data_IF_457960424171
#
_entry.id   IF_457960424171
#
_cell.length_a   1.000
_cell.length_b   1.000
_cell.length_c   1.000
_cell.angle_alpha   90.00
_cell.angle_beta   90.00
_cell.angle_gamma   90.00
#
_symmetry.space_group_name_H-M   'P 1'
#
loop_
_entity.id
_entity.type
_entity.pdbx_description
1 polymer ?
#
# COMPACT_ATOMS: atom_id res chain seq x y z
N UNK A 1 -2.13 40.34 -0.83
CA UNK A 1 -1.11 41.46 -1.87
C UNK A 1 0.67 41.17 -1.65
N UNK A 2 1.40 40.38 -0.03
CA UNK A 2 2.27 39.84 0.29
C UNK A 2 2.96 38.94 0.04
N UNK A 3 1.87 38.36 -0.17
CA UNK A 3 1.99 36.64 -0.60
C UNK A 3 1.97 36.33 -1.94
N UNK A 4 1.35 36.90 -2.87
CA UNK A 4 1.62 36.83 -4.73
C UNK A 4 2.71 37.35 -5.39
N UNK A 5 3.48 38.46 -4.27
CA UNK A 5 4.39 39.18 -4.43
C UNK A 5 5.69 37.80 -3.81
N UNK A 6 5.90 37.25 -3.22
CA UNK A 6 6.43 36.24 -2.61
C UNK A 6 6.11 34.89 -3.63
N UNK A 7 5.37 34.70 -3.89
CA UNK A 7 4.98 33.37 -5.02
C UNK A 7 5.91 34.19 -6.41
N UNK A 8 5.63 35.36 -7.03
CA UNK A 8 6.44 35.99 -7.93
C UNK A 8 7.76 35.79 -8.05
N UNK A 9 8.10 36.10 -6.34
CA UNK A 9 9.73 36.20 -6.58
C UNK A 9 10.37 34.53 -6.47
N UNK A 10 9.78 33.71 -5.74
CA UNK A 10 10.32 32.27 -5.93
C UNK A 10 10.07 31.88 -7.15
N UNK A 11 8.83 32.24 -8.35
CA UNK A 11 8.99 31.93 -9.84
C UNK A 11 10.08 32.25 -10.65
N UNK A 12 10.59 33.87 -10.08
CA UNK A 12 11.17 34.76 -10.95
C UNK A 12 13.13 33.71 -10.52
N UNK A 13 13.16 33.21 -9.34
CA UNK A 13 14.18 32.34 -8.85
C UNK A 13 14.17 31.34 -9.34
N UNK A 14 13.22 30.49 -9.97
CA UNK A 14 13.50 28.76 -10.51
C UNK A 14 12.55 27.82 -9.38
N UNK A 15 11.98 28.67 -8.21
CA UNK A 15 11.83 27.86 -7.47
C UNK A 15 10.54 27.68 -7.20
N UNK A 16 9.92 26.09 -7.71
CA UNK A 16 8.56 25.53 -7.67
C UNK A 16 7.86 25.79 -6.13
N UNK A 17 6.68 26.42 -6.33
CA UNK A 17 6.16 26.47 -4.76
C UNK A 17 5.93 25.38 -3.93
N UNK A 18 6.40 25.12 -2.84
CA UNK A 18 6.03 23.68 -1.90
C UNK A 18 4.70 23.56 -1.95
N UNK A 19 4.51 22.21 -2.09
CA UNK A 19 2.87 22.04 -2.00
C UNK A 19 2.35 22.03 -0.80
N UNK A 20 1.21 23.09 -0.65
CA UNK A 20 0.29 23.35 0.44
C UNK A 20 -0.07 21.95 1.40
N UNK A 21 0.77 21.38 1.95
CA UNK A 21 -0.08 20.31 2.93
C UNK A 21 -1.22 20.46 3.76
N UNK A 22 -1.93 20.19 2.83
CA UNK A 22 -3.30 20.12 4.37
C UNK A 22 -3.63 19.59 5.55
N UNK A 23 -3.20 20.26 6.53
CA UNK A 23 -3.61 19.36 7.69
C UNK A 23 -4.67 19.32 8.05
N UNK A 24 -5.42 18.04 8.99
CA UNK A 24 -6.13 17.47 9.23
C UNK A 24 -5.96 18.76 11.01
N UNK A 25 -7.66 19.17 11.24
CA UNK A 25 -7.96 19.94 12.03
C UNK A 25 -7.71 19.78 13.13
N UNK A 26 -7.97 18.52 13.40
CA UNK A 26 -8.51 17.59 14.94
C UNK A 26 -6.85 17.21 15.39
N UNK A 27 -6.62 17.77 16.98
CA UNK A 27 -5.54 16.87 17.25
C UNK A 27 -4.84 15.42 16.89
N UNK A 28 -5.93 14.73 17.55
CA UNK A 28 -5.27 12.81 17.56
C UNK A 28 -5.12 12.85 15.97
N UNK A 29 -6.32 13.63 14.88
CA UNK A 29 -6.63 12.90 13.46
C UNK A 29 -4.60 13.80 13.15
N UNK A 30 -3.83 14.98 13.24
CA UNK A 30 -2.85 14.86 12.92
C UNK A 30 -1.97 14.58 13.59
N UNK A 31 -2.05 13.94 14.54
CA UNK A 31 -0.64 13.11 15.47
C UNK A 31 -1.13 11.87 14.69
N UNK A 32 -1.66 10.58 14.19
CA UNK A 32 -1.98 10.24 13.36
C UNK A 32 -1.38 10.43 11.77
N UNK A 33 -2.00 11.42 11.85
CA UNK A 33 -1.20 11.88 10.12
C UNK A 33 0.20 12.19 9.96
N UNK A 34 0.45 12.58 11.12
CA UNK A 34 1.99 12.62 11.03
C UNK A 34 2.80 11.64 11.54
N UNK A 35 1.98 10.84 12.38
CA UNK A 35 2.97 9.40 12.91
C UNK A 35 2.98 8.56 11.12
N UNK A 36 2.00 8.60 10.49
CA UNK A 36 1.69 7.52 9.44
C UNK A 36 2.10 8.09 8.06
N UNK A 37 2.52 9.39 8.02
CA UNK A 37 2.78 9.99 6.53
C UNK A 37 4.27 10.81 7.12
N UNK A 38 4.81 11.33 7.87
CA UNK A 38 6.04 11.53 8.23
C UNK A 38 6.81 10.57 9.11
N UNK A 39 7.60 9.71 8.33
CA UNK A 39 8.66 8.85 9.34
C UNK A 39 9.50 9.71 10.83
N UNK A 40 9.53 10.85 10.13
CA UNK A 40 10.68 11.38 10.94
C UNK A 40 10.26 12.49 12.42
N UNK A 41 9.03 12.21 12.32
CA UNK A 41 8.02 13.11 12.88
C UNK A 41 8.29 12.63 14.79
N UNK A 42 8.42 11.16 14.63
CA UNK A 42 8.35 10.37 15.96
C UNK A 42 9.42 9.46 15.97
N UNK A 43 10.06 9.06 17.02
CA UNK A 43 10.46 7.28 17.24
C UNK A 43 9.14 6.27 17.26
N UNK A 44 8.02 6.71 17.30
CA UNK A 44 6.81 5.93 16.90
C UNK A 44 7.05 5.57 15.34
N UNK A 45 6.48 6.64 14.69
CA UNK A 45 7.08 6.79 13.16
C UNK A 45 8.05 6.16 12.32
N UNK A 46 8.95 6.48 13.14
CA UNK A 46 9.91 6.00 12.51
C UNK A 46 10.35 4.28 12.66
N UNK A 47 9.61 3.61 13.76
CA UNK A 47 9.58 2.40 13.66
C UNK A 47 8.27 1.36 13.12
N UNK A 48 7.08 2.45 12.93
CA UNK A 48 6.17 2.27 12.34
C UNK A 48 6.76 1.80 10.66
N UNK A 49 7.42 2.75 10.20
CA UNK A 49 8.31 3.45 8.92
C UNK A 49 8.96 2.09 8.64
N UNK A 50 10.16 2.06 9.18
CA UNK A 50 10.74 0.60 9.36
C UNK A 50 10.39 -1.09 8.93
N UNK A 51 8.72 -0.91 10.51
CA UNK A 51 8.28 -2.27 10.13
C UNK A 51 7.64 -1.94 9.22
N UNK A 52 6.97 -1.13 8.10
CA UNK A 52 6.57 -1.14 7.13
C UNK A 52 7.16 -1.22 6.00
N UNK A 53 8.60 -1.46 5.82
CA UNK A 53 9.46 -1.29 5.12
C UNK A 53 9.78 -2.94 4.69
N UNK A 54 10.03 -3.22 6.05
CA UNK A 54 10.54 -4.97 6.94
C UNK A 54 9.24 -5.87 5.84
N UNK A 55 7.54 -5.68 6.12
CA UNK A 55 6.78 -6.30 5.48
C UNK A 55 6.78 -6.14 4.22
N UNK A 56 7.20 -5.14 3.91
CA UNK A 56 6.80 -5.10 2.21
C UNK A 56 8.00 -5.87 1.31
N UNK A 57 9.63 -6.06 2.38
CA UNK A 57 10.70 -6.82 2.14
C UNK A 57 10.22 -8.42 1.90
N UNK A 58 9.39 -8.72 2.99
CA UNK A 58 8.74 -10.10 3.45
C UNK A 58 8.55 -10.31 2.12
N UNK A 59 7.23 -9.71 1.74
CA UNK A 59 6.23 -10.12 0.46
C UNK A 59 6.71 -9.71 -0.67
N UNK A 60 8.05 -9.38 -1.00
CA UNK A 60 8.61 -9.45 -2.24
C UNK A 60 9.30 -10.85 -2.28
N UNK A 61 10.05 -11.19 -0.81
CA UNK A 61 11.13 -12.28 -1.18
C UNK A 61 10.06 -13.61 -1.42
N UNK A 62 9.41 -13.55 -0.41
CA UNK A 62 8.15 -14.87 -0.49
C UNK A 62 7.25 -14.94 -1.78
N UNK A 63 7.18 -13.90 -2.99
CA UNK A 63 6.57 -13.74 -4.48
C UNK A 63 7.70 -14.18 -5.24
N UNK A 64 8.68 -13.65 -5.15
CA UNK A 64 10.05 -14.23 -5.30
C UNK A 64 10.42 -16.12 -5.62
N UNK A 65 10.30 -16.64 -4.59
CA UNK A 65 10.39 -17.75 -3.73
C UNK A 65 9.36 -18.67 -4.46
N UNK A 66 7.67 -17.66 -4.74
CA UNK A 66 6.75 -18.44 -4.85
C UNK A 66 7.30 -18.69 -6.49
N UNK A 67 7.66 -17.75 -7.23
CA UNK A 67 7.93 -18.19 -8.82
C UNK A 67 8.50 -18.93 -8.98
N UNK A 68 9.76 -19.67 -7.82
CA UNK A 68 10.39 -20.62 -8.31
C UNK A 68 9.93 -21.84 -9.03
N UNK A 69 10.25 -22.49 -9.82
CA UNK A 69 9.81 -23.88 -10.48
C UNK A 69 9.72 -25.57 -9.39
N UNK A 70 10.71 -25.09 -8.74
CA UNK A 70 11.54 -25.78 -7.46
C UNK A 70 10.22 -25.92 -5.86
N UNK A 71 9.69 -24.83 -5.91
CA UNK A 71 8.75 -24.79 -5.03
C UNK A 71 7.32 -24.71 -5.20
N UNK A 72 7.26 -25.37 -6.32
CA UNK A 72 5.65 -25.71 -7.04
C UNK A 72 5.33 -26.98 -6.54
N UNK A 73 5.25 -27.53 -5.54
CA UNK A 73 4.38 -28.71 -5.23
C UNK A 73 3.25 -28.39 -5.58
N UNK A 74 2.57 -29.10 -6.31
CA UNK A 74 1.24 -28.95 -6.62
C UNK A 74 1.10 -27.82 -6.95
N UNK A 75 0.51 -27.19 -8.68
CA UNK A 75 0.03 -25.71 -9.42
C UNK A 75 -1.43 -25.90 -9.33
N UNK A 76 -1.86 -26.62 -8.21
CA UNK A 76 -3.39 -26.76 -8.48
C UNK A 76 -4.25 -25.68 -6.77
N UNK A 77 -4.08 -25.78 -5.68
CA UNK A 77 -4.37 -25.36 -4.87
C UNK A 77 -3.62 -24.06 -4.14
N UNK A 78 -4.02 -23.14 -4.33
CA UNK A 78 -3.87 -21.20 -4.28
C UNK A 78 -4.11 -20.94 -2.69
N UNK A 79 -4.98 -21.97 -1.73
CA UNK A 79 -5.17 -22.27 -0.58
C UNK A 79 -4.88 -23.43 0.28
N UNK A 80 -3.33 -23.75 0.40
CA UNK A 80 -3.34 -24.90 1.02
C UNK A 80 -2.92 -24.33 2.42
N UNK A 81 -3.79 -24.18 3.23
CA UNK A 81 -3.94 -23.62 4.77
C UNK A 81 -2.34 -24.49 5.58
N UNK A 82 -1.90 -25.31 4.70
CA UNK A 82 -0.94 -26.27 5.09
C UNK A 82 0.78 -25.10 4.71
N UNK A 83 0.21 -24.13 3.51
CA UNK A 83 1.58 -23.56 2.79
C UNK A 83 1.74 -22.29 3.90
N UNK A 84 2.92 -22.10 4.05
CA UNK A 84 3.82 -21.02 5.11
C UNK A 84 3.68 -19.84 4.39
N UNK A 85 3.58 -19.78 3.12
CA UNK A 85 3.83 -18.44 1.91
C UNK A 85 2.28 -18.00 2.11
N UNK A 86 1.07 -19.13 2.27
CA UNK A 86 -0.07 -18.22 2.22
C UNK A 86 -0.50 -17.09 3.80
N UNK A 87 0.42 -18.07 4.79
CA UNK A 87 0.47 -17.14 6.36
C UNK A 87 1.05 -15.97 6.07
N UNK A 88 2.46 -15.76 5.33
CA UNK A 88 2.90 -14.52 5.31
C UNK A 88 2.44 -13.73 4.60
N UNK A 89 1.55 -14.12 3.26
CA UNK A 89 0.84 -13.49 2.45
C UNK A 89 -0.16 -12.67 3.08
N UNK A 90 -0.93 -13.37 3.54
CA UNK A 90 -1.83 -12.81 4.86
C UNK A 90 -2.04 -11.74 5.90
N UNK A 91 -0.45 -12.19 6.41
CA UNK A 91 -0.36 -11.31 7.23
C UNK A 91 0.07 -10.07 7.03
N UNK A 92 0.71 -10.20 5.72
CA UNK A 92 0.89 -9.05 5.12
C UNK A 92 -0.19 -7.86 4.89
N UNK A 93 -1.14 -8.76 3.79
CA UNK A 93 -2.43 -8.03 3.55
C UNK A 93 -2.87 -7.20 4.70
N UNK A 94 -3.07 -8.18 5.74
CA UNK A 94 -3.69 -7.59 7.40
C UNK A 94 -3.18 -5.85 7.79
N UNK A 95 -1.56 -6.21 8.13
CA UNK A 95 -1.05 -4.70 8.22
C UNK A 95 -0.81 -4.30 7.19
N UNK A 96 -1.19 -4.08 5.77
CA UNK A 96 -1.32 -3.00 4.56
C UNK A 96 -2.49 -2.61 4.83
N UNK A 97 -3.59 -3.42 4.85
CA UNK A 97 -4.75 -2.83 5.16
C UNK A 97 -5.18 -2.01 6.57
N UNK A 98 -4.71 -2.33 7.44
CA UNK A 98 -4.45 -1.43 8.90
C UNK A 98 -3.67 0.01 8.13
N UNK A 99 -2.81 -0.14 7.51
CA UNK A 99 -1.98 1.17 7.94
C UNK A 99 -2.84 1.82 6.13
N UNK A 100 -3.44 1.13 5.32
CA UNK A 100 -4.36 2.28 4.66
C UNK A 100 -5.73 2.72 5.46
N UNK A 101 -6.21 1.87 6.36
CA UNK A 101 -7.33 2.56 6.93
C UNK A 101 -6.88 3.69 7.88
N UNK A 102 -5.43 4.01 8.73
CA UNK A 102 -5.36 4.46 9.69
C UNK A 102 -4.91 6.16 8.64
N UNK A 103 -4.21 5.88 7.81
CA UNK A 103 -4.28 6.97 6.72
C UNK A 103 -5.77 7.72 6.00
N UNK A 104 -6.61 6.65 5.65
CA UNK A 104 -8.07 6.69 5.42
C UNK A 104 -8.82 7.88 6.42
N UNK A 105 -8.65 7.29 7.68
CA UNK A 105 -9.02 7.90 9.19
C UNK A 105 -8.17 9.68 9.39
N UNK A 106 -7.16 9.52 9.61
CA UNK A 106 -6.19 10.35 9.47
C UNK A 106 -6.16 11.56 8.19
N UNK A 107 -6.67 11.74 7.13
CA UNK A 107 -7.03 12.55 6.12
C UNK A 107 -7.87 13.56 6.28
N UNK A 108 -7.05 14.98 6.02
CA UNK A 108 -8.61 15.55 5.64
C UNK A 108 -9.19 15.61 5.05
N UNK A 109 -8.57 15.31 3.44
CA UNK A 109 -9.63 14.90 2.30
C UNK A 109 -9.70 13.74 1.78
N UNK A 110 -10.55 13.08 1.87
CA UNK A 110 -10.82 11.49 1.65
C UNK A 110 -10.77 11.29 0.03
N UNK A 111 -11.46 11.81 -0.57
CA UNK A 111 -11.45 11.98 -2.38
C UNK A 111 -9.81 12.21 -2.62
N UNK A 112 -9.45 13.28 -2.63
CA UNK A 112 -7.62 13.43 -2.69
C UNK A 112 -6.86 12.31 -2.24
N UNK A 113 -7.26 12.03 -1.57
CA UNK A 113 -6.61 10.37 -0.86
C UNK A 113 -6.49 9.52 -1.66
N UNK A 114 -8.07 8.77 -2.14
CA UNK A 114 -8.47 7.79 -2.82
C UNK A 114 -7.65 8.31 -4.51
N UNK A 115 -7.66 9.35 -4.83
CA UNK A 115 -6.76 9.47 -6.10
C UNK A 115 -5.18 9.99 -6.38
N UNK A 116 -4.52 9.64 -4.85
CA UNK A 116 -3.63 9.82 -5.28
C UNK A 116 -2.68 8.44 -5.37
N UNK A 117 -1.67 8.37 -6.56
CA UNK A 117 -1.47 7.37 -7.10
C UNK A 117 -0.85 6.01 -6.23
N UNK A 118 -0.15 7.15 -4.68
CA UNK A 118 0.48 5.90 -3.64
C UNK A 118 -0.50 5.02 -3.23
N UNK A 119 -1.41 5.88 -2.69
CA UNK A 119 -2.98 4.80 -2.36
C UNK A 119 -3.62 4.09 -3.67
N UNK A 120 -3.71 3.98 -4.64
CA UNK A 120 -4.08 3.23 -5.66
C UNK A 120 -2.89 1.86 -5.26
N UNK A 121 -2.41 2.49 -5.67
CA UNK A 121 -1.20 1.10 -5.78
C UNK A 121 -1.18 0.36 -4.44
N UNK A 122 -1.32 0.78 -3.39
CA UNK A 122 -1.73 -0.16 -2.22
C UNK A 122 -3.29 -0.79 -1.95
N UNK A 123 -4.47 0.04 -2.76
CA UNK A 123 -5.73 -1.10 -2.81
C UNK A 123 -5.50 -1.88 -3.66
N UNK A 124 -4.70 -1.51 -5.55
CA UNK A 124 -4.36 -2.63 -5.86
C UNK A 124 -3.78 -3.68 -5.78
N UNK A 125 -2.77 -3.65 -4.82
CA UNK A 125 -2.39 -4.90 -3.62
C UNK A 125 -2.56 -5.20 -2.94
N UNK A 126 -3.70 -4.82 -2.37
CA UNK A 126 -5.01 -5.51 -1.70
C UNK A 126 -5.79 -6.90 -2.18
N UNK A 127 -6.24 -6.21 -3.60
CA UNK A 127 -7.22 -6.36 -4.95
C UNK A 127 -6.66 -8.00 -4.59
N UNK A 128 -6.05 -8.63 -4.78
CA UNK A 128 -5.90 -10.29 -5.58
C UNK A 128 -6.48 -10.88 -4.25
N UNK A 129 -6.47 -10.24 -3.14
CA UNK A 129 -6.71 -11.39 -1.95
C UNK A 129 -8.57 -11.36 -1.35
N UNK A 130 -8.53 -10.62 -1.74
CA UNK A 130 -10.16 -10.13 -2.13
C UNK A 130 -11.30 -10.97 -3.52
N UNK A 131 -10.48 -10.29 -4.49
CA UNK A 131 -10.89 -11.63 -5.36
C UNK A 131 -10.71 -12.81 -5.48
N UNK A 132 -9.52 -13.31 -5.02
CA UNK A 132 -9.91 -15.31 -4.60
C UNK A 132 -11.21 -15.00 -3.18
N UNK A 133 -11.43 -14.44 -2.42
CA UNK A 133 -12.36 -14.51 -1.69
C UNK A 133 -13.47 -14.93 -2.49
N UNK A 134 -14.00 -13.62 -2.85
CA UNK A 134 -14.88 -13.15 -3.91
C UNK A 134 -15.34 -14.47 -4.89
N UNK A 135 -14.52 -14.10 -5.53
CA UNK A 135 -14.90 -15.75 -7.34
C UNK A 135 -14.84 -16.92 -6.63
N UNK A 136 -14.69 -17.70 -5.32
CA UNK A 136 -14.36 -18.62 -4.64
C UNK A 136 -16.33 -19.27 -4.52
N UNK A 137 -16.76 -18.19 -3.41
CA UNK A 137 -18.14 -18.34 -3.61
C UNK A 137 -18.99 -18.22 -4.84
N UNK A 138 -18.92 -17.69 -5.72
CA UNK A 138 -19.57 -17.44 -7.16
C UNK A 138 -19.48 -18.79 -8.09
N UNK A 139 -18.63 -19.29 -7.90
CA UNK A 139 -18.04 -20.06 -8.87
C UNK A 139 -17.97 -21.79 -8.69
N UNK A 140 -19.24 -22.47 -8.80
CA UNK A 140 -18.83 -23.80 -9.03
C UNK A 140 -19.03 -23.98 -10.56
N UNK A 141 -18.83 -22.95 -11.29
CA UNK A 141 -18.84 -22.80 -13.05
C UNK A 141 -17.45 -22.19 -13.01
N UNK A 142 -16.64 -23.07 -14.18
CA UNK A 142 -15.38 -22.80 -15.51
C UNK A 142 -15.22 -21.04 -15.63
N UNK A 143 -14.67 -20.66 -15.01
CA UNK A 143 -14.20 -19.01 -15.38
C UNK A 143 -12.29 -19.31 -14.90
N UNK A 144 -11.39 -20.33 -16.09
CA UNK A 144 -10.48 -20.85 -15.60
C UNK A 144 -9.73 -19.28 -15.79
N UNK A 145 -10.01 -18.46 -16.65
CA UNK A 145 -9.43 -16.76 -16.88
C UNK A 145 -8.43 -16.20 -15.77
N UNK A 146 -9.65 -16.15 -14.52
CA UNK A 146 -9.43 -15.08 -13.38
C UNK A 146 -7.90 -15.68 -12.23
N UNK A 147 -7.59 -16.55 -12.40
CA UNK A 147 -6.30 -17.00 -11.27
C UNK A 147 -5.09 -16.23 -11.79
N UNK A 148 -5.18 -16.64 -13.43
CA UNK A 148 -3.80 -15.87 -13.78
C UNK A 148 -3.58 -14.35 -13.76
N UNK A 149 -4.63 -13.84 -13.83
CA UNK A 149 -4.25 -12.42 -13.59
C UNK A 149 -4.03 -12.10 -12.30
N UNK A 150 -4.69 -12.54 -11.71
CA UNK A 150 -4.84 -12.30 -9.67
C UNK A 150 -3.25 -13.05 -8.97
N UNK A 151 -2.41 -14.07 -9.96
CA UNK A 151 -0.77 -14.09 -9.74
C UNK A 151 -0.31 -13.19 -9.95
N UNK A 152 -0.73 -12.08 -11.33
CA UNK A 152 0.28 -11.38 -11.97
C UNK A 152 0.02 -9.60 -11.55
N UNK A 153 -1.29 -9.65 -10.73
CA UNK A 153 -1.32 -8.20 -9.65
C UNK A 153 -0.30 -8.16 -8.43
N UNK A 154 0.13 -9.29 -7.80
CA UNK A 154 1.19 -9.78 -7.17
C UNK A 154 2.32 -8.93 -7.21
N UNK A 155 2.81 -9.00 -8.29
CA UNK A 155 4.14 -7.80 -9.20
C UNK A 155 3.68 -6.44 -8.52
N UNK A 156 2.28 -6.22 -8.77
CA UNK A 156 2.33 -4.84 -8.36
C UNK A 156 2.13 -4.22 -6.89
N UNK A 157 2.98 -5.36 -5.68
CA UNK A 157 3.09 -4.95 -4.72
C UNK A 157 4.50 -4.18 -4.56
N UNK A 158 5.39 -4.70 -5.41
CA UNK A 158 6.72 -4.51 -5.50
C UNK A 158 7.10 -2.82 -5.96
N UNK A 159 5.50 -2.00 -6.32
CA UNK A 159 5.90 -0.27 -6.21
C UNK A 159 5.75 0.42 -5.49
N UNK A 160 5.05 -0.75 -4.44
CA UNK A 160 4.56 0.11 -3.07
C UNK A 160 6.41 0.52 -2.32
N UNK A 161 7.32 0.13 -2.45
CA UNK A 161 8.40 0.35 -2.26
C UNK A 161 8.82 2.16 -2.58
N UNK A 162 8.30 2.68 -3.83
CA UNK A 162 8.62 4.12 -4.41
C UNK A 162 7.75 4.50 -3.43
N UNK A 163 7.04 4.14 -2.46
CA UNK A 163 5.84 5.02 -1.07
C UNK A 163 6.79 5.51 -0.09
N UNK A 164 8.22 5.07 -0.28
CA UNK A 164 9.35 5.00 1.14
C UNK A 164 10.57 6.28 0.00
N UNK A 165 10.41 6.56 -1.30
CA UNK A 165 11.23 7.43 -1.75
C UNK A 165 10.47 8.49 -2.31
#
# INVERSE_FOLDING_TARGET
MGEELLERFWISEGYEKPKEIQMPQNMLQRQLWELVEYPDSSLFARIFALLSIFVISISIISFCLETLPSMKENPGDVRDWSNPFFHIELFCIIWFTIELLLRFISCPNKFSFLRSVLNIIDFVAIAPFFGNLMWMDSTKSNSSMSFAVLRVLRLVRVFRIFKLS
#
